data_IF_947031087993
#
_entry.id   IF_947031087993
#
_cell.length_a   1.000
_cell.length_b   1.000
_cell.length_c   1.000
_cell.angle_alpha   90.00
_cell.angle_beta   90.00
_cell.angle_gamma   90.00
#
_symmetry.space_group_name_H-M   'P 1'
#
loop_
_entity.id
_entity.type
_entity.pdbx_description
1 polymer ?
#
# COMPACT_ATOMS: atom_id res chain seq x y z
N UNK A 1 -13.36 6.28 -39.53
CA UNK A 1 -13.08 7.38 -39.25
C UNK A 1 -12.25 7.32 -37.86
N UNK A 2 -10.92 7.54 -38.31
CA UNK A 2 -9.46 7.48 -37.21
C UNK A 2 -9.95 8.93 -36.58
N UNK A 3 -10.66 9.37 -35.44
CA UNK A 3 -10.46 10.11 -34.21
C UNK A 3 -9.35 10.58 -33.81
N UNK A 4 -8.19 10.56 -34.38
CA UNK A 4 -6.92 10.86 -33.61
C UNK A 4 -7.05 12.80 -33.24
N UNK A 5 -7.48 12.36 -31.65
CA UNK A 5 -7.13 13.56 -31.02
C UNK A 5 -5.86 13.18 -30.34
N UNK A 6 -4.77 13.88 -30.62
CA UNK A 6 -3.77 14.10 -29.53
C UNK A 6 -4.16 15.69 -28.86
N UNK A 7 -4.10 15.01 -27.49
CA UNK A 7 -4.19 15.75 -26.42
C UNK A 7 -3.19 16.78 -26.64
N UNK A 8 -2.68 17.86 -26.63
CA UNK A 8 -1.79 18.30 -26.72
C UNK A 8 -1.34 18.66 -25.07
N UNK A 9 0.30 17.44 -24.63
CA UNK A 9 0.45 17.54 -23.11
C UNK A 9 1.15 18.53 -22.71
N UNK A 10 0.21 19.19 -21.51
CA UNK A 10 0.49 20.69 -20.84
C UNK A 10 1.67 20.33 -20.01
N UNK A 11 2.95 20.80 -20.66
CA UNK A 11 4.42 20.69 -19.95
C UNK A 11 4.65 21.56 -18.74
N UNK A 12 3.19 21.97 -18.10
CA UNK A 12 3.85 22.44 -16.87
C UNK A 12 3.33 22.05 -15.64
N UNK A 13 2.83 20.97 -15.31
CA UNK A 13 2.29 20.06 -14.31
C UNK A 13 3.20 19.51 -13.68
N UNK A 14 3.94 19.55 -12.74
CA UNK A 14 5.10 18.72 -12.08
C UNK A 14 5.13 17.23 -12.22
N UNK A 15 6.08 16.48 -12.63
CA UNK A 15 6.02 15.23 -12.77
C UNK A 15 6.08 14.50 -11.66
N UNK A 16 4.83 14.43 -11.14
CA UNK A 16 4.86 13.78 -9.28
C UNK A 16 5.06 12.38 -9.08
N UNK A 17 4.29 11.54 -10.87
CA UNK A 17 4.64 10.01 -10.26
C UNK A 17 5.91 9.83 -10.69
N UNK A 18 6.89 10.46 -11.57
CA UNK A 18 8.27 10.22 -11.93
C UNK A 18 9.02 10.58 -10.87
N UNK A 19 9.05 11.81 -9.96
CA UNK A 19 9.25 12.26 -9.18
C UNK A 19 9.61 11.46 -7.56
N UNK A 20 8.39 10.74 -7.79
CA UNK A 20 7.70 9.67 -6.52
C UNK A 20 8.62 8.22 -6.68
N UNK A 21 8.70 7.97 -8.23
CA UNK A 21 9.08 6.62 -8.69
C UNK A 21 11.11 6.83 -8.19
N UNK A 22 10.97 8.10 -8.38
CA UNK A 22 12.91 8.40 -8.75
C UNK A 22 13.07 7.89 -7.11
N UNK A 23 12.52 8.60 -6.10
CA UNK A 23 12.76 9.22 -4.91
C UNK A 23 12.63 7.69 -4.22
N UNK A 24 11.92 6.45 -4.35
CA UNK A 24 11.64 5.29 -3.95
C UNK A 24 12.65 4.23 -4.44
N UNK A 25 13.10 4.54 -6.00
CA UNK A 25 14.04 3.80 -6.61
C UNK A 25 15.50 3.77 -5.54
N UNK A 26 16.13 5.38 -5.83
CA UNK A 26 17.04 5.92 -5.59
C UNK A 26 17.34 6.36 -4.37
N UNK A 27 16.66 6.06 -3.29
CA UNK A 27 17.15 6.95 -1.82
C UNK A 27 17.96 5.76 -1.94
N UNK A 28 19.21 6.24 -0.72
CA UNK A 28 20.15 5.16 0.01
C UNK A 28 19.51 3.89 0.85
N UNK A 29 20.05 2.94 0.87
CA UNK A 29 19.74 1.77 1.78
C UNK A 29 20.29 1.97 2.72
N UNK A 30 20.70 3.13 2.86
CA UNK A 30 21.91 3.22 4.37
C UNK A 30 21.65 4.76 4.76
N UNK A 31 20.77 5.24 5.24
CA UNK A 31 20.53 6.57 5.75
C UNK A 31 19.82 6.87 6.34
N UNK A 32 18.61 6.13 7.00
CA UNK A 32 17.54 7.00 7.91
C UNK A 32 18.57 7.57 9.09
N UNK A 33 17.82 8.21 10.18
CA UNK A 33 18.78 8.61 11.04
C UNK A 33 17.79 7.63 12.37
N UNK A 34 18.86 7.80 13.48
CA UNK A 34 18.87 7.14 14.26
C UNK A 34 17.52 7.14 15.18
N UNK A 35 16.63 8.29 14.71
CA UNK A 35 15.02 8.35 15.40
C UNK A 35 14.57 8.02 14.34
N UNK A 36 14.36 7.86 12.55
CA UNK A 36 13.53 7.40 11.96
C UNK A 36 13.58 5.70 12.24
N UNK A 37 14.93 5.34 12.28
CA UNK A 37 14.55 3.72 12.79
C UNK A 37 14.47 3.27 13.60
N UNK A 38 14.45 4.26 14.66
CA UNK A 38 13.49 3.94 15.95
C UNK A 38 12.30 3.86 15.87
N UNK A 39 11.88 5.00 15.09
CA UNK A 39 10.04 5.35 15.11
C UNK A 39 9.59 4.01 13.85
N UNK A 40 10.40 3.31 13.06
CA UNK A 40 10.31 2.33 11.84
C UNK A 40 10.14 1.03 12.88
N UNK A 41 10.65 0.56 13.93
CA UNK A 41 10.88 -0.37 14.56
C UNK A 41 9.76 -0.16 15.71
N UNK A 42 8.99 0.89 15.99
CA UNK A 42 7.95 0.53 16.82
C UNK A 42 6.88 0.93 16.07
N UNK A 43 6.88 0.82 14.87
CA UNK A 43 5.91 1.11 13.87
C UNK A 43 5.41 -0.25 13.46
N UNK A 44 6.75 -0.77 13.52
CA UNK A 44 6.10 -2.73 12.53
C UNK A 44 6.22 -3.27 13.95
N UNK A 45 6.52 -2.59 15.41
CA UNK A 45 5.98 -3.64 16.39
C UNK A 45 4.65 -3.39 16.91
N UNK A 46 4.01 -2.38 16.18
CA UNK A 46 2.86 -2.03 16.56
C UNK A 46 1.55 -2.39 15.38
N UNK A 47 2.75 -2.81 14.18
CA UNK A 47 1.75 -3.48 13.13
C UNK A 47 1.19 -5.03 13.85
N UNK A 48 2.28 -5.82 14.39
CA UNK A 48 2.71 -6.89 14.51
C UNK A 48 1.81 -7.40 15.54
N UNK A 49 1.84 -6.77 16.74
CA UNK A 49 0.76 -6.94 17.86
C UNK A 49 -0.04 -6.62 17.75
N UNK A 50 -0.70 -5.39 16.88
CA UNK A 50 -2.19 -5.94 16.08
C UNK A 50 -2.51 -6.54 15.82
N UNK A 51 -1.94 -7.31 14.36
CA UNK A 51 -2.12 -8.14 13.95
C UNK A 51 -2.60 -9.69 14.69
N UNK A 52 -1.52 -9.18 15.58
CA UNK A 52 -1.28 -10.87 16.41
C UNK A 52 -2.46 -10.66 17.39
N UNK A 53 -2.69 -10.05 17.95
CA UNK A 53 -3.98 -9.45 18.66
C UNK A 53 -5.24 -9.42 18.37
N UNK A 54 -5.25 -9.37 17.21
CA UNK A 54 -7.13 -9.58 16.34
C UNK A 54 -6.89 -10.91 15.27
N UNK A 55 -5.73 -11.81 15.70
CA UNK A 55 -5.30 -13.25 15.08
C UNK A 55 -6.33 -14.27 14.48
N UNK A 56 -6.95 -14.24 15.77
CA UNK A 56 -8.87 -15.24 16.04
C UNK A 56 -10.31 -14.26 15.91
N UNK A 57 -10.07 -13.02 15.01
CA UNK A 57 -10.83 -12.10 15.82
C UNK A 57 -11.67 -13.11 14.19
N UNK A 58 -13.69 -12.59 13.99
CA UNK A 58 -14.65 -13.64 12.94
C UNK A 58 -14.11 -12.56 11.90
N UNK A 59 -13.62 -11.35 11.32
CA UNK A 59 -13.17 -11.23 10.11
C UNK A 59 -12.33 -11.68 9.86
N UNK A 60 -11.35 -12.23 9.86
CA UNK A 60 -10.00 -13.06 10.23
C UNK A 60 -10.60 -14.49 9.72
N UNK A 61 -11.19 -14.91 10.68
CA UNK A 61 -11.79 -16.62 10.07
C UNK A 61 -12.31 -16.40 9.30
N UNK A 62 -13.29 -15.17 8.95
CA UNK A 62 -14.42 -14.94 7.74
C UNK A 62 -13.48 -15.02 6.17
N UNK A 63 -12.17 -14.08 6.36
CA UNK A 63 -11.26 -13.92 5.11
C UNK A 63 -10.18 -15.11 4.85
N UNK A 64 -10.47 -15.63 6.10
CA UNK A 64 -9.41 -16.85 5.76
C UNK A 64 -10.06 -18.12 5.24
N UNK A 65 -11.11 -18.37 5.79
CA UNK A 65 -11.92 -19.38 5.22
C UNK A 65 -12.36 -19.19 3.63
N UNK A 66 -12.45 -17.89 3.46
CA UNK A 66 -12.88 -17.67 1.76
C UNK A 66 -11.54 -18.01 1.00
N UNK A 67 -10.38 -17.39 1.78
CA UNK A 67 -8.98 -17.27 0.82
C UNK A 67 -8.47 -18.97 0.74
N UNK A 68 -9.26 -20.01 1.91
CA UNK A 68 -8.81 -21.73 1.45
C UNK A 68 -9.55 -22.23 0.26
N UNK A 69 -11.01 -21.46 0.03
CA UNK A 69 -11.32 -22.13 -1.26
C UNK A 69 -10.76 -22.09 -2.65
N UNK A 70 -9.86 -20.97 -2.59
CA UNK A 70 -9.13 -20.78 -3.50
C UNK A 70 -7.53 -22.26 -3.61
N UNK A 71 -7.89 -22.89 -2.82
CA UNK A 71 -6.47 -23.64 -2.10
C UNK A 71 -5.02 -22.65 -2.56
N UNK A 72 -4.85 -22.34 -1.69
CA UNK A 72 -3.75 -21.09 -1.78
C UNK A 72 -2.33 -21.96 -1.71
N UNK A 73 -1.27 -21.42 -2.16
CA UNK A 73 0.08 -21.83 -1.93
C UNK A 73 0.92 -21.73 -0.60
N UNK A 74 1.49 -22.20 0.36
CA UNK A 74 1.52 -22.10 1.35
C UNK A 74 3.29 -21.26 1.46
N UNK A 75 2.88 -19.93 0.79
CA UNK A 75 3.86 -19.21 0.86
C UNK A 75 4.31 -18.08 2.14
N UNK A 76 3.60 -17.45 2.64
CA UNK A 76 3.76 -16.54 3.17
C UNK A 76 2.66 -16.99 4.57
N UNK A 77 3.14 -16.17 6.11
CA UNK A 77 1.91 -16.43 7.13
C UNK A 77 1.58 -15.39 7.54
N UNK A 78 0.62 -16.00 8.42
CA UNK A 78 -0.33 -15.45 9.14
C UNK A 78 -0.05 -15.06 10.28
N UNK A 79 0.19 -13.85 10.91
CA UNK A 79 0.66 -12.93 12.17
C UNK A 79 -0.30 -13.59 12.81
N UNK A 80 0.21 -14.30 14.24
CA UNK A 80 -0.62 -15.01 15.30
C UNK A 80 -1.24 -16.14 14.96
N UNK A 81 -0.99 -16.84 13.46
CA UNK A 81 -1.89 -17.92 12.99
C UNK A 81 -0.94 -18.99 12.68
N UNK A 82 -1.38 -20.58 12.62
CA UNK A 82 -0.32 -21.73 12.10
C UNK A 82 -0.73 -21.88 10.89
N UNK A 83 -1.35 -20.98 10.00
CA UNK A 83 -1.54 -21.12 8.52
C UNK A 83 -0.70 -20.30 7.70
N UNK A 84 -0.76 -21.03 6.39
CA UNK A 84 -0.26 -20.42 5.53
C UNK A 84 -0.85 -20.48 4.10
N UNK A 85 -0.46 -18.80 3.40
CA UNK A 85 -1.26 -19.31 2.29
C UNK A 85 -0.13 -18.20 1.25
N UNK A 86 -0.42 -18.01 0.26
CA UNK A 86 -0.25 -17.40 -0.40
C UNK A 86 0.41 -15.91 -0.89
N UNK A 87 1.69 -15.52 -0.86
CA UNK A 87 1.81 -14.05 -0.37
C UNK A 87 0.72 -12.75 -0.52
N UNK A 88 0.11 -12.76 -1.73
CA UNK A 88 -1.23 -11.87 -2.23
C UNK A 88 -2.52 -11.69 -0.94
N UNK A 89 -2.62 -13.06 -0.70
CA UNK A 89 -3.70 -13.43 0.36
C UNK A 89 -2.59 -13.17 1.96
N UNK A 90 -1.97 -13.33 1.84
CA UNK A 90 -1.61 -13.02 3.53
C UNK A 90 -0.91 -11.55 3.98
N UNK A 91 -1.09 -10.92 2.69
CA UNK A 91 -0.76 -9.62 2.71
C UNK A 91 -2.26 -8.72 3.03
N UNK A 92 -3.56 -9.86 2.40
CA UNK A 92 -4.82 -9.14 2.74
C UNK A 92 -5.10 -9.33 4.04
N UNK A 93 -5.17 -10.96 4.18
CA UNK A 93 -5.48 -11.05 6.04
C UNK A 93 -4.66 -10.46 6.58
N UNK A 94 -3.23 -10.55 6.99
CA UNK A 94 -2.70 -9.52 8.29
C UNK A 94 -3.18 -7.96 7.85
N UNK A 95 -3.23 -7.61 7.13
CA UNK A 95 -3.86 -5.90 6.98
C UNK A 95 -4.91 -5.82 7.53
N UNK A 96 -6.33 -7.02 7.86
CA UNK A 96 -7.19 -7.14 7.67
C UNK A 96 -7.14 -7.32 9.75
N UNK A 97 -6.35 -7.95 9.72
CA UNK A 97 -5.62 -8.52 11.19
C UNK A 97 -5.31 -7.16 11.93
N UNK A 98 -4.46 -6.62 11.67
CA UNK A 98 -3.78 -5.18 11.90
C UNK A 98 -4.85 -4.59 12.32
N UNK A 99 -5.75 -4.21 11.57
CA UNK A 99 -6.74 -2.38 11.30
C UNK A 99 -7.83 -3.23 12.31
N UNK A 100 -8.29 -4.57 12.57
CA UNK A 100 -9.27 -4.92 13.34
C UNK A 100 -9.55 -4.16 14.60
N UNK A 101 -8.87 -3.83 15.43
CA UNK A 101 -9.04 -3.46 16.81
C UNK A 101 -9.16 -1.73 16.51
N UNK A 102 -8.19 -0.96 15.87
CA UNK A 102 -8.28 0.05 15.34
C UNK A 102 -7.26 0.33 16.39
N UNK A 103 -6.42 0.58 16.87
CA UNK A 103 -5.14 0.51 17.80
C UNK A 103 -4.14 0.40 17.04
N UNK A 104 -3.87 0.62 15.32
CA UNK A 104 -2.63 0.60 14.85
C UNK A 104 -2.11 2.19 14.74
N UNK A 105 -0.77 2.10 14.17
CA UNK A 105 -0.22 3.85 13.78
C UNK A 105 -1.16 4.61 13.05
N UNK A 106 -1.12 5.88 13.63
CA UNK A 106 -1.93 7.32 12.84
C UNK A 106 -1.33 7.91 12.46
N UNK A 107 -1.01 8.40 11.31
CA UNK A 107 -0.75 9.92 11.01
C UNK A 107 -1.77 10.81 11.07
N UNK A 108 -1.93 11.86 12.36
CA UNK A 108 -2.38 12.84 12.78
C UNK A 108 -3.13 13.62 11.88
N UNK A 109 -2.38 14.35 10.86
CA UNK A 109 -2.50 15.23 9.75
C UNK A 109 -3.51 15.01 9.00
N UNK A 110 -3.44 13.43 8.71
CA UNK A 110 -4.49 12.90 7.39
C UNK A 110 -5.26 12.12 8.10
N UNK A 111 -5.00 11.35 9.08
CA UNK A 111 -5.70 10.42 9.44
C UNK A 111 -5.50 9.12 9.13
N UNK A 112 -4.30 8.92 8.44
CA UNK A 112 -4.01 7.23 7.45
C UNK A 112 -3.45 6.65 8.65
N UNK A 113 -3.89 5.57 8.47
CA UNK A 113 -2.97 3.91 9.20
C UNK A 113 -2.19 3.60 8.38
N UNK A 114 -1.10 3.94 8.31
CA UNK A 114 -0.22 3.62 7.16
C UNK A 114 0.44 2.13 7.39
N UNK A 115 0.79 1.88 8.19
CA UNK A 115 1.50 0.47 8.42
C UNK A 115 0.91 -0.34 8.36
N UNK A 116 -0.76 -0.60 8.48
CA UNK A 116 -1.86 -1.57 8.05
C UNK A 116 -1.49 -2.10 6.24
N UNK A 117 -1.75 -1.26 5.31
CA UNK A 117 -1.24 -1.63 4.12
C UNK A 117 0.13 -2.00 4.07
N UNK A 118 0.94 -1.03 4.15
CA UNK A 118 2.22 -1.26 3.62
C UNK A 118 3.58 -2.60 4.22
N UNK A 119 3.09 -2.77 5.76
CA UNK A 119 4.09 -3.43 6.48
C UNK A 119 3.27 -5.43 6.40
N UNK A 120 1.85 -5.01 5.96
CA UNK A 120 1.56 -6.32 5.36
C UNK A 120 2.04 -6.76 4.25
N UNK A 121 2.05 -5.73 3.34
CA UNK A 121 2.45 -6.05 1.94
C UNK A 121 3.76 -6.78 1.39
N UNK A 122 4.53 -5.92 2.66
CA UNK A 122 6.12 -5.88 2.79
C UNK A 122 6.76 -7.22 3.18
N UNK A 123 5.59 -8.05 4.39
CA UNK A 123 6.20 -8.56 5.51
C UNK A 123 5.96 -10.19 4.72
N UNK A 124 4.77 -9.89 3.69
CA UNK A 124 4.06 -11.28 2.92
C UNK A 124 5.20 -11.54 1.46
N UNK A 125 6.14 -10.63 1.13
CA UNK A 125 6.42 -10.49 -0.05
C UNK A 125 8.14 -10.68 0.43
N UNK A 126 8.81 -10.32 1.64
CA UNK A 126 9.88 -10.50 2.16
C UNK A 126 10.15 -11.85 2.70
N UNK A 127 8.82 -12.46 3.28
CA UNK A 127 9.40 -14.01 3.48
C UNK A 127 9.23 -14.47 2.38
N UNK A 128 8.52 -14.81 1.43
CA UNK A 128 8.58 -15.37 0.15
C UNK A 128 10.41 -14.93 -0.74
N UNK A 129 10.57 -14.17 -0.13
CA UNK A 129 12.20 -13.60 -1.14
C UNK A 129 13.29 -13.71 -0.16
N UNK A 130 12.97 -14.09 1.25
CA UNK A 130 13.85 -14.33 2.24
C UNK A 130 14.84 -13.14 2.07
N UNK A 131 13.76 -11.98 2.23
CA UNK A 131 14.89 -10.44 2.68
C UNK A 131 15.47 -10.32 4.06
N UNK A 132 16.15 -9.55 4.22
CA UNK A 132 16.85 -9.25 5.83
C UNK A 132 15.96 -8.45 6.22
N UNK A 133 15.97 -7.84 7.39
CA UNK A 133 15.11 -7.19 8.28
C UNK A 133 15.70 -5.64 7.77
N UNK A 134 16.55 -5.13 7.70
CA UNK A 134 17.51 -4.12 6.89
C UNK A 134 16.31 -3.55 5.55
N UNK A 135 16.18 -4.35 4.72
CA UNK A 135 15.54 -4.59 3.83
C UNK A 135 13.73 -4.24 3.89
N UNK A 136 13.68 -4.85 4.94
CA UNK A 136 12.07 -4.93 5.65
C UNK A 136 11.56 -3.47 6.32
N UNK A 137 12.22 -2.81 6.92
CA UNK A 137 12.40 -1.68 7.54
C UNK A 137 12.79 -0.74 6.66
N UNK A 138 13.39 -0.42 5.47
CA UNK A 138 13.93 0.37 4.53
C UNK A 138 12.68 0.49 3.75
N UNK A 139 12.00 -0.73 3.06
CA UNK A 139 10.79 -0.80 2.28
C UNK A 139 9.59 -0.10 3.16
N UNK A 140 9.12 -0.47 4.39
CA UNK A 140 8.30 -0.10 5.46
C UNK A 140 8.28 1.85 5.69
N UNK A 141 9.52 1.83 5.83
CA UNK A 141 9.85 3.71 6.00
C UNK A 141 9.63 4.17 4.41
N UNK A 142 10.29 4.44 3.65
CA UNK A 142 9.81 4.51 2.51
C UNK A 142 8.13 4.19 1.95
N UNK A 143 7.51 3.48 1.78
CA UNK A 143 6.02 3.38 1.83
C UNK A 143 5.16 4.09 2.63
N UNK A 144 5.58 3.83 4.14
CA UNK A 144 4.67 4.99 4.65
C UNK A 144 5.13 6.12 4.55
N UNK A 145 6.14 6.93 4.33
CA UNK A 145 6.40 8.41 3.79
C UNK A 145 5.45 8.49 2.52
N UNK A 146 5.56 7.83 1.46
CA UNK A 146 4.96 7.86 0.21
C UNK A 146 3.18 7.58 0.43
N UNK A 147 2.75 6.93 1.51
CA UNK A 147 1.39 6.59 1.83
C UNK A 147 0.91 8.35 2.26
N UNK A 148 1.42 9.17 3.09
CA UNK A 148 1.61 9.84 3.95
C UNK A 148 1.67 11.17 3.04
N UNK A 149 2.45 11.27 2.30
CA UNK A 149 2.46 12.42 1.18
C UNK A 149 1.43 12.22 0.18
N UNK A 150 0.85 11.09 -0.40
CA UNK A 150 -0.27 11.18 -0.88
C UNK A 150 -1.60 11.61 -0.35
N UNK A 151 -1.34 11.65 0.97
CA UNK A 151 -2.48 11.88 2.24
C UNK A 151 -2.51 13.23 2.08
N UNK A 152 -1.25 13.61 2.66
CA UNK A 152 -1.34 15.16 2.71
C UNK A 152 -1.89 16.04 1.26
N UNK A 153 -1.72 15.07 0.18
CA UNK A 153 -1.94 15.90 -1.12
C UNK A 153 -3.57 15.94 -1.19
N UNK A 154 -4.49 14.72 -0.93
CA UNK A 154 -6.00 15.05 -1.00
C UNK A 154 -6.72 14.97 -0.11
N UNK A 155 -6.19 14.89 1.52
CA UNK A 155 -6.66 15.29 2.54
C UNK A 155 -7.10 17.25 2.88
N UNK A 156 -8.50 17.22 3.15
CA UNK A 156 -9.53 16.39 3.72
C UNK A 156 -10.43 15.99 2.89
N UNK A 157 -10.54 16.73 1.61
CA UNK A 157 -11.15 16.71 0.48
C UNK A 157 -11.10 15.41 0.07
N UNK A 158 -10.62 14.43 0.11
CA UNK A 158 -11.13 13.38 -0.22
C UNK A 158 -11.60 12.32 0.69
N UNK A 159 -11.19 12.90 2.03
CA UNK A 159 -12.11 12.37 3.16
C UNK A 159 -13.15 12.31 3.00
N UNK A 160 -13.50 13.79 3.37
CA UNK A 160 -14.75 14.06 3.54
C UNK A 160 -15.97 13.77 2.28
N UNK A 161 -15.57 13.63 1.01
CA UNK A 161 -16.53 12.74 0.41
C UNK A 161 -16.64 11.29 0.47
N UNK A 162 -16.00 10.95 1.22
CA UNK A 162 -16.51 9.06 2.30
C UNK A 162 -15.51 8.26 1.34
N UNK A 163 -14.86 8.89 1.13
CA UNK A 163 -13.11 7.44 0.95
C UNK A 163 -12.45 7.06 2.11
N UNK A 164 -12.23 6.47 2.52
CA UNK A 164 -11.33 5.93 3.74
C UNK A 164 -9.82 5.87 2.81
N UNK A 165 -9.39 6.92 3.68
CA UNK A 165 -8.20 7.31 2.99
C UNK A 165 -6.65 6.51 3.47
N UNK A 166 -6.90 5.84 4.16
CA UNK A 166 -6.00 4.56 4.57
C UNK A 166 -5.77 3.18 3.38
N UNK A 167 -7.09 3.02 3.01
CA UNK A 167 -7.36 2.30 1.76
C UNK A 167 -6.49 2.73 0.67
N UNK A 168 -6.95 4.28 0.35
CA UNK A 168 -6.81 4.86 -0.87
C UNK A 168 -5.15 5.03 -1.01
N UNK A 169 -4.68 5.61 0.01
CA UNK A 169 -3.47 6.37 -0.16
C UNK A 169 -2.50 4.78 0.49
N UNK A 170 -3.15 4.02 0.62
CA UNK A 170 -1.86 2.47 1.23
C UNK A 170 -1.80 1.44 0.32
N UNK A 171 -2.09 1.66 -1.10
CA UNK A 171 -2.13 1.17 -1.78
C UNK A 171 -0.84 1.21 -2.70
N UNK A 172 -0.84 2.87 -2.32
CA UNK A 172 -0.15 3.85 -3.47
C UNK A 172 0.72 3.60 -2.59
N UNK A 173 1.02 3.30 -0.85
CA UNK A 173 2.45 2.95 -0.04
C UNK A 173 2.92 1.83 -0.02
N UNK A 174 2.30 1.55 -0.04
CA UNK A 174 2.56 -0.65 -0.17
C UNK A 174 2.85 -0.59 -1.48
N UNK A 175 2.65 -0.45 -2.78
CA UNK A 175 3.38 -0.64 -4.08
C UNK A 175 4.46 -0.08 -4.16
N UNK A 176 4.42 1.00 -3.52
CA UNK A 176 6.14 1.92 -3.26
C UNK A 176 6.97 1.01 -2.33
N UNK A 177 6.67 0.26 -1.45
CA UNK A 177 7.34 -0.66 -0.92
C UNK A 177 7.51 -1.67 -1.01
N UNK A 178 6.85 -2.37 -1.86
CA UNK A 178 7.30 -3.21 -2.53
C UNK A 178 7.96 -3.36 -4.09
N UNK A 179 7.81 -2.27 -4.47
CA UNK A 179 8.43 -1.84 -5.69
C UNK A 179 10.19 -1.43 -4.92
N UNK A 180 10.23 -1.28 -3.89
CA UNK A 180 11.66 -0.97 -3.00
C UNK A 180 12.07 -2.04 -2.79
N UNK A 181 11.75 -2.71 -2.07
CA UNK A 181 11.75 -4.63 -1.79
C UNK A 181 12.27 -5.22 -2.71
N UNK A 182 11.61 -5.54 -4.22
CA UNK A 182 11.79 -6.16 -4.97
C UNK A 182 13.38 -5.46 -6.26
N UNK A 183 13.72 -4.14 -5.41
CA UNK A 183 14.60 -3.95 -6.02
C UNK A 183 14.34 -2.94 -7.87
N UNK A 184 13.02 -2.68 -7.98
CA UNK A 184 12.52 -2.00 -9.09
C UNK A 184 13.42 -0.91 -9.12
N UNK A 185 13.75 -0.24 -10.83
CA UNK A 185 13.97 0.75 -11.49
C UNK A 185 13.32 1.59 -11.34
N UNK A 186 13.65 2.85 -11.66
CA UNK A 186 12.59 4.07 -11.46
C UNK A 186 11.54 3.64 -12.64
N UNK A 187 11.87 3.57 -13.69
CA UNK A 187 10.57 3.45 -14.66
C UNK A 187 9.93 2.15 -14.41
N UNK A 188 10.12 0.87 -13.86
CA UNK A 188 9.14 -0.01 -13.60
C UNK A 188 8.43 0.27 -12.22
N UNK A 189 8.98 1.01 -11.11
CA UNK A 189 8.42 2.23 -9.91
C UNK A 189 7.14 3.10 -10.80
N UNK A 190 7.89 3.98 -11.14
CA UNK A 190 6.34 4.85 -12.01
C UNK A 190 5.57 3.66 -12.45
N UNK A 191 5.23 2.50 -13.15
CA UNK A 191 4.51 1.48 -13.77
C UNK A 191 3.73 1.08 -12.49
N UNK A 192 4.50 0.60 -11.47
CA UNK A 192 4.00 0.32 -10.29
C UNK A 192 2.78 1.19 -9.50
N UNK A 193 3.58 2.69 -9.42
CA UNK A 193 2.19 3.31 -8.98
C UNK A 193 1.35 4.07 -10.09
N UNK A 194 1.21 3.80 -11.42
CA UNK A 194 0.22 4.21 -11.77
C UNK A 194 -0.92 3.23 -11.94
N UNK A 195 -0.45 1.80 -11.50
CA UNK A 195 -1.16 0.35 -11.51
C UNK A 195 -2.31 0.58 -10.44
N UNK A 196 -0.98 0.68 -9.17
CA UNK A 196 -1.72 0.99 -7.77
C UNK A 196 -2.32 1.78 -7.88
N UNK A 197 -2.80 3.63 -8.48
CA UNK A 197 -3.42 4.35 -8.52
C UNK A 197 -4.75 4.03 -9.10
N UNK A 198 -4.81 3.06 -10.03
CA UNK A 198 -6.17 3.15 -10.95
C UNK A 198 -6.81 1.83 -9.73
N UNK A 199 -6.47 1.56 -8.35
CA UNK A 199 -7.27 0.67 -7.39
C UNK A 199 -7.41 1.58 -5.99
N UNK A 200 -8.12 2.40 -6.22
CA UNK A 200 -8.84 3.62 -5.10
C UNK A 200 -9.35 2.42 -4.02
N UNK A 201 -9.51 2.66 -2.52
CA UNK A 201 -10.16 1.54 -2.18
C UNK A 201 -10.40 1.83 -0.78
N UNK A 202 -11.44 1.61 -0.84
CA UNK A 202 -12.43 2.07 0.62
C UNK A 202 -13.44 2.76 0.53
N UNK A 203 -14.56 3.03 1.58
CA UNK A 203 -15.98 4.01 1.48
C UNK A 203 -15.49 4.12 3.59
N UNK A 204 -16.34 5.16 3.80
CA UNK A 204 -16.35 5.47 4.75
C UNK A 204 -17.63 4.80 5.48
N UNK A 205 -18.53 4.77 4.74
CA UNK A 205 -19.83 3.93 5.03
C UNK A 205 -19.30 2.61 5.68
N UNK A 206 -18.68 2.25 5.26
CA UNK A 206 -18.27 0.98 6.01
C UNK A 206 -17.77 0.72 7.27
N UNK A 207 -17.49 1.84 7.99
CA UNK A 207 -16.99 2.01 9.38
C UNK A 207 -18.15 1.54 10.68
N UNK A 208 -17.04 0.04 11.38
CA UNK A 208 -18.52 -0.10 12.25
C UNK A 208 -18.60 -1.35 11.49
N UNK A 209 -18.12 -1.81 10.57
CA UNK A 209 -18.16 -2.92 9.75
C UNK A 209 -17.01 -3.99 9.58
N UNK A 210 -17.14 -5.15 9.39
CA UNK A 210 -15.85 -6.06 9.04
C UNK A 210 -15.56 -5.63 7.80
N UNK A 211 -16.02 -4.41 6.98
CA UNK A 211 -15.31 -4.19 5.86
C UNK A 211 -14.47 -2.96 6.47
N UNK A 212 -14.14 -2.21 7.10
CA UNK A 212 -13.48 -1.26 7.48
C UNK A 212 -12.30 -1.75 7.21
N UNK A 213 -11.93 -3.07 8.56
CA UNK A 213 -10.36 -3.30 8.52
C UNK A 213 -10.19 -4.41 7.23
N UNK A 214 -10.80 -4.51 6.44
CA UNK A 214 -10.55 -5.23 5.01
C UNK A 214 -10.02 -4.05 4.06
N UNK A 215 -10.10 -2.78 4.08
CA UNK A 215 -9.58 -1.70 3.52
C UNK A 215 -7.89 -1.89 3.30
N UNK A 216 -7.31 -1.58 4.44
CA UNK A 216 -5.95 -1.62 4.69
C UNK A 216 -5.07 -2.94 4.11
N UNK A 217 -6.24 -4.21 4.26
CA UNK A 217 -5.89 -5.29 3.81
C UNK A 217 -5.84 -5.69 2.14
N UNK A 218 -7.13 -5.23 1.71
CA UNK A 218 -7.30 -4.67 -0.12
C UNK A 218 -6.12 -4.72 -0.33
N UNK A 219 -5.99 -2.98 0.36
CA UNK A 219 -4.60 -1.85 -0.08
C UNK A 219 -3.27 -2.89 -0.40
N UNK A 220 -2.97 -3.80 0.59
CA UNK A 220 -1.86 -4.17 0.64
C UNK A 220 -1.89 -5.31 -0.60
N UNK A 221 -2.52 -5.98 -0.51
CA UNK A 221 -2.60 -6.92 -1.86
C UNK A 221 -2.69 -6.13 -3.13
N UNK A 222 -3.56 -4.97 -3.32
CA UNK A 222 -3.80 -4.14 -4.45
C UNK A 222 -2.22 -3.80 -5.02
N UNK A 223 -1.38 -2.99 -3.37
CA UNK A 223 -0.23 -2.65 -3.88
C UNK A 223 1.19 -3.67 -4.09
N UNK A 224 1.10 -4.79 -3.44
CA UNK A 224 1.86 -5.60 -3.68
C UNK A 224 1.73 -6.28 -4.97
N UNK A 225 0.41 -6.15 -5.79
CA UNK A 225 0.14 -7.21 -7.12
C UNK A 225 0.81 -6.03 -7.88
N UNK A 226 0.36 -4.64 -7.71
CA UNK A 226 0.83 -3.58 -8.95
C UNK A 226 2.72 -3.74 -8.90
N UNK A 227 3.05 -4.05 -7.65
CA UNK A 227 4.66 -3.76 -8.14
C UNK A 227 5.14 -4.98 -8.97
N UNK A 228 4.37 -6.27 -8.00
CA UNK A 228 5.02 -7.54 -8.98
C UNK A 228 4.20 -7.46 -10.70
N UNK A 229 3.69 -7.01 -11.14
CA UNK A 229 3.11 -6.33 -12.47
C UNK A 229 3.66 -5.71 -13.18
N UNK A 230 4.54 -4.66 -12.55
CA UNK A 230 5.44 -4.26 -12.96
C UNK A 230 7.08 -4.03 -13.27
N UNK A 231 7.31 -5.17 -12.56
CA UNK A 231 8.70 -6.19 -12.67
C UNK A 231 8.14 -7.14 -13.98
N UNK A 232 7.32 -7.42 -14.19
CA UNK A 232 7.06 -8.57 -15.41
C UNK A 232 6.74 -7.62 -16.35
N UNK A 233 6.84 -6.24 -16.51
CA UNK A 233 6.80 -5.63 -17.74
C UNK A 233 5.16 -4.80 -18.00
N UNK A 234 4.65 -5.02 -17.11
CA UNK A 234 3.11 -4.40 -17.22
C UNK A 234 3.20 -2.54 -17.54
N UNK A 235 2.39 -2.25 -17.80
CA UNK A 235 2.68 -0.61 -18.04
C UNK A 235 1.45 0.02 -17.55
N UNK A 236 1.78 1.33 -17.29
CA UNK A 236 0.70 2.28 -17.20
C UNK A 236 1.01 3.70 -17.43
N UNK A 237 0.53 4.30 -17.03
CA UNK A 237 0.64 5.90 -17.55
C UNK A 237 1.68 6.28 -16.61
N UNK A 238 2.70 7.18 -17.14
CA UNK A 238 3.87 7.44 -16.24
C UNK A 238 3.00 9.17 -15.67
N UNK A 239 2.26 9.47 -15.90
CA UNK A 239 1.44 10.42 -14.89
C UNK A 239 0.50 10.06 -14.32
N UNK A 240 0.10 9.00 -13.72
CA UNK A 240 -0.87 8.65 -13.03
C UNK A 240 -1.53 9.30 -12.13
N UNK A 241 -0.48 9.80 -11.26
CA UNK A 241 -1.01 10.65 -10.14
C UNK A 241 -1.45 12.39 -10.39
N UNK A 242 -0.69 13.31 -11.19
CA UNK A 242 -0.60 14.43 -10.92
C UNK A 242 -1.35 14.75 -12.86
N UNK A 243 -1.53 13.71 -13.66
CA UNK A 243 -2.33 13.90 -15.08
C UNK A 243 -4.07 14.76 -15.24
N UNK A 244 -4.93 15.15 -15.93
CA UNK A 244 -5.91 15.83 -15.44
C UNK A 244 -6.93 15.40 -15.09
N UNK A 245 -6.58 13.78 -15.91
CA UNK A 245 -7.65 12.39 -15.21
C UNK A 245 -6.40 11.62 -14.35
N UNK A 246 -6.06 11.96 -13.51
CA UNK A 246 -5.09 11.03 -13.06
C UNK A 246 -5.31 11.17 -11.50
N UNK A 247 -4.92 10.23 -10.48
CA UNK A 247 -5.38 9.92 -9.12
C UNK A 247 -5.69 10.87 -8.09
N UNK A 248 -4.67 12.27 -7.99
CA UNK A 248 -5.23 13.14 -7.60
C UNK A 248 -6.19 14.10 -7.98
N UNK A 249 -6.60 14.32 -9.27
CA UNK A 249 -7.87 14.92 -9.78
C UNK A 249 -8.83 13.97 -9.47
N UNK A 250 -9.02 12.88 -9.61
CA UNK A 250 -10.29 12.08 -9.66
C UNK A 250 -10.66 12.10 -8.03
N UNK A 251 -9.74 11.85 -7.38
CA UNK A 251 -9.80 12.10 -5.68
C UNK A 251 -10.10 12.62 -5.05
N UNK A 252 -10.32 14.29 -5.63
CA UNK A 252 -10.62 15.41 -5.27
C UNK A 252 -11.90 16.58 -5.99
N UNK A 253 -12.39 15.87 -6.79
CA UNK A 253 -13.26 16.69 -8.06
C UNK A 253 -14.51 15.87 -7.62
N UNK A 254 -15.46 17.07 -7.57
CA UNK A 254 -17.11 16.41 -7.36
C UNK A 254 -17.78 17.77 -7.31
#
# INVERSE_FOLDING_TARGET
>A
MTVNTAVAADHHAPAITAQLAHFVSQHPAQGWSDAVEHEAHRTFLNWLGCAIGAANHEAVDAALAAVQMLAPAPQATLAGRKERVDMANAALINGISSHTFDYDDTHLKTIIHPAGPVASAVMALAEHQNSSGRQVIDAIVLGIDVACRMGNLVYPEHYDRGWHITGSTGTLGAAAACARLLGLNEQQTTMALGIAASQPIGLREQFGTMTKPFHPGAAARAGMMAALMAQHGFTSSARSLEAPRGWAQASMLG
#
